data_IF_210834440836
#
_entry.id   IF_210834440836
#
_cell.length_a   1.000
_cell.length_b   1.000
_cell.length_c   1.000
_cell.angle_alpha   90.00
_cell.angle_beta   90.00
_cell.angle_gamma   90.00
#
_symmetry.space_group_name_H-M   'P 1'
#
loop_
_entity.id
_entity.type
_entity.pdbx_description
1 polymer ?
#
# COMPACT_ATOMS: atom_id res chain seq x y z
N UNK A 1 45.39 -6.74 -19.81
CA UNK A 1 43.77 -6.31 -19.77
C UNK A 1 42.88 -7.33 -19.55
N UNK A 2 42.51 -7.90 -17.82
CA UNK A 2 41.72 -8.90 -17.42
C UNK A 2 40.50 -8.78 -17.47
N UNK A 3 40.13 -9.13 -18.29
CA UNK A 3 38.87 -8.93 -18.73
C UNK A 3 37.66 -9.91 -17.65
N UNK A 4 36.57 -8.88 -16.90
CA UNK A 4 36.13 -9.21 -16.15
C UNK A 4 35.01 -10.25 -16.18
N UNK A 5 35.36 -11.53 -16.10
CA UNK A 5 34.10 -12.34 -16.17
C UNK A 5 32.81 -12.04 -15.45
N UNK A 6 32.01 -10.91 -16.09
CA UNK A 6 30.46 -11.03 -15.29
C UNK A 6 29.88 -12.33 -14.44
N UNK A 7 29.68 -12.31 -13.22
CA UNK A 7 29.58 -13.64 -12.59
C UNK A 7 27.51 -13.56 -13.08
N UNK A 8 27.26 -14.66 -14.35
CA UNK A 8 25.61 -14.22 -14.21
C UNK A 8 25.23 -14.77 -12.67
N UNK A 9 24.37 -14.19 -12.64
CA UNK A 9 22.99 -14.57 -11.00
C UNK A 9 22.44 -15.79 -11.57
N UNK A 10 22.22 -16.73 -11.22
CA UNK A 10 21.46 -17.64 -11.33
C UNK A 10 19.77 -16.83 -10.86
N UNK A 11 18.70 -16.96 -11.93
CA UNK A 11 17.53 -16.19 -11.43
C UNK A 11 16.71 -17.29 -10.97
N UNK A 12 15.67 -16.60 -9.98
CA UNK A 12 14.70 -17.89 -9.66
C UNK A 12 13.17 -17.12 -9.30
N UNK A 13 12.25 -17.60 -9.09
CA UNK A 13 10.95 -17.59 -8.94
C UNK A 13 10.91 -17.52 -7.43
N UNK A 14 10.33 -16.42 -7.36
CA UNK A 14 9.32 -16.58 -5.46
C UNK A 14 7.74 -16.60 -5.67
N UNK A 15 7.37 -17.22 -5.20
CA UNK A 15 5.84 -16.67 -5.05
C UNK A 15 5.36 -16.44 -3.67
N UNK A 16 4.38 -16.04 -3.85
CA UNK A 16 3.70 -15.49 -2.30
C UNK A 16 2.29 -14.85 -2.59
N UNK A 17 1.37 -14.43 -1.57
CA UNK A 17 0.78 -13.37 -1.38
C UNK A 17 0.79 -12.96 -0.22
N UNK A 18 0.20 -11.25 -0.41
CA UNK A 18 0.06 -10.09 0.54
C UNK A 18 -1.70 -10.07 0.58
N UNK A 19 -2.10 -10.33 2.01
CA UNK A 19 -2.99 -9.90 2.81
C UNK A 19 -2.71 -8.48 3.53
N UNK A 20 -3.77 -7.65 3.90
CA UNK A 20 -3.74 -6.41 5.24
C UNK A 20 -5.23 -7.03 5.65
N UNK A 21 -4.55 -6.30 6.71
CA UNK A 21 -6.34 -6.06 7.89
C UNK A 21 -7.16 -5.14 7.69
N UNK A 22 -8.40 -5.39 7.71
CA UNK A 22 -9.70 -4.40 7.41
C UNK A 22 -10.01 -4.79 8.74
N UNK A 23 -11.33 -3.87 8.69
CA UNK A 23 -12.52 -4.21 9.54
C UNK A 23 -13.65 -4.38 8.79
N UNK A 24 -14.52 -5.30 9.57
CA UNK A 24 -15.85 -5.66 8.96
C UNK A 24 -16.89 -4.74 9.55
N UNK A 25 -17.50 -3.81 8.57
CA UNK A 25 -18.71 -3.22 8.55
C UNK A 25 -19.55 -4.19 9.65
N UNK A 26 -20.36 -3.39 10.80
CA UNK A 26 -21.39 -4.04 11.61
C UNK A 26 -22.84 -3.16 11.82
N UNK A 27 -24.00 -3.97 11.55
CA UNK A 27 -25.20 -3.11 11.91
C UNK A 27 -25.21 -1.99 13.07
N UNK A 28 -24.39 -2.36 14.17
CA UNK A 28 -24.57 -1.37 14.85
C UNK A 28 -22.84 0.06 14.61
N UNK A 29 -22.31 -0.37 12.92
CA UNK A 29 -21.48 0.77 13.03
C UNK A 29 -20.35 0.43 13.75
N UNK A 30 -19.68 1.10 14.60
CA UNK A 30 -18.23 0.99 14.84
C UNK A 30 -17.83 -0.73 15.13
N UNK A 31 -16.74 -1.35 14.37
CA UNK A 31 -16.45 -2.44 14.73
C UNK A 31 -14.71 -2.59 15.12
N UNK A 32 -14.67 -4.00 16.20
CA UNK A 32 -13.65 -4.87 16.66
C UNK A 32 -13.36 -6.06 15.66
N UNK A 33 -14.06 -6.06 15.13
CA UNK A 33 -14.47 -7.44 13.84
C UNK A 33 -13.13 -7.45 13.09
N UNK A 34 -11.92 -7.56 13.10
CA UNK A 34 -10.92 -8.15 11.54
C UNK A 34 -11.49 -8.92 10.80
N UNK A 35 -10.92 -8.98 9.37
CA UNK A 35 -10.75 -9.71 8.24
C UNK A 35 -9.22 -9.49 7.78
N UNK A 36 -8.88 -10.33 6.87
CA UNK A 36 -7.67 -9.96 5.70
C UNK A 36 -8.35 -10.28 4.76
N UNK A 37 -8.46 -8.92 4.12
CA UNK A 37 -8.51 -8.87 2.40
C UNK A 37 -7.02 -8.75 1.80
N UNK A 38 -6.71 -9.51 0.26
CA UNK A 38 -6.28 -9.03 -0.72
C UNK A 38 -5.22 -8.03 -1.01
N UNK A 39 -4.40 -7.41 -1.32
CA UNK A 39 -3.57 -6.68 -1.50
C UNK A 39 -3.71 -6.40 -2.79
N UNK A 40 -4.82 -6.26 -3.23
CA UNK A 40 -4.69 -5.81 -5.07
C UNK A 40 -3.92 -4.98 -5.54
N UNK A 41 -3.16 -5.84 -6.59
CA UNK A 41 -2.47 -4.67 -7.45
C UNK A 41 -0.91 -3.59 -6.96
N UNK A 42 -1.01 -4.13 -5.89
CA UNK A 42 0.19 -3.42 -5.11
C UNK A 42 1.58 -3.71 -5.72
N UNK A 43 2.70 -3.10 -5.71
CA UNK A 43 3.88 -3.72 -5.99
C UNK A 43 4.72 -4.34 -5.02
N UNK A 44 5.49 -5.31 -5.58
CA UNK A 44 6.29 -5.39 -4.58
C UNK A 44 7.77 -6.14 -5.19
N UNK A 45 8.79 -5.16 -4.24
CA UNK A 45 10.43 -5.46 -4.55
C UNK A 45 10.95 -6.28 -3.61
N UNK A 46 12.01 -7.04 -5.11
CA UNK A 46 12.66 -7.80 -4.23
C UNK A 46 14.09 -6.69 -4.10
N UNK A 47 15.02 -7.57 -3.32
CA UNK A 47 16.30 -6.55 -2.59
C UNK A 47 16.99 -7.46 -2.82
N UNK A 48 18.20 -7.49 -3.23
CA UNK A 48 19.71 -7.51 -3.10
C UNK A 48 20.02 -8.00 -2.11
N UNK A 49 21.42 -8.27 -1.44
CA UNK A 49 21.65 -8.72 0.14
C UNK A 49 22.66 -7.31 0.47
N UNK A 50 22.80 -6.30 -0.40
CA UNK A 50 23.33 -4.83 -0.53
C UNK A 50 21.84 -4.03 -0.43
N UNK A 51 20.55 -4.50 -0.30
CA UNK A 51 19.24 -3.67 -0.17
C UNK A 51 19.04 -2.83 -1.32
N UNK A 52 20.13 -3.26 -2.51
CA UNK A 52 19.54 -2.38 -4.35
C UNK A 52 18.25 -2.98 -3.98
N UNK A 53 17.13 -2.45 -5.19
CA UNK A 53 16.27 -3.15 -5.53
C UNK A 53 16.67 -4.36 -6.96
N UNK A 54 16.47 -5.32 -7.04
CA UNK A 54 16.64 -6.61 -8.20
C UNK A 54 16.05 -6.75 -9.30
N UNK A 55 14.15 -6.85 -8.32
CA UNK A 55 13.12 -7.27 -9.31
C UNK A 55 12.20 -6.36 -8.72
N UNK A 56 11.06 -6.14 -9.48
CA UNK A 56 9.54 -5.78 -9.19
C UNK A 56 8.50 -6.71 -9.55
N UNK A 57 7.45 -7.10 -8.87
CA UNK A 57 5.99 -7.64 -9.37
C UNK A 57 5.32 -6.94 -8.85
N UNK A 58 4.23 -7.16 -9.45
CA UNK A 58 2.59 -6.57 -8.91
C UNK A 58 1.91 -7.59 -9.04
N UNK A 59 0.88 -7.37 -7.23
CA UNK A 59 -0.05 -8.52 -6.60
C UNK A 59 -1.14 -8.52 -7.84
N UNK A 60 -1.97 -9.78 -7.81
CA UNK A 60 -2.70 -9.91 -8.86
C UNK A 60 -4.17 -9.55 -8.04
N UNK A 61 -5.49 -9.79 -8.24
CA UNK A 61 -6.59 -9.65 -7.54
C UNK A 61 -6.74 -10.56 -6.33
N UNK A 62 -6.41 -11.23 -5.89
CA UNK A 62 -6.13 -12.31 -5.27
C UNK A 62 -5.33 -12.04 -3.81
N UNK A 63 -4.46 -10.54 -4.33
CA UNK A 63 -3.11 -10.82 -3.65
C UNK A 63 -1.64 -11.42 -4.32
N UNK A 64 -1.56 -12.35 -4.80
CA UNK A 64 -0.57 -13.19 -5.34
C UNK A 64 0.53 -12.33 -6.14
N UNK A 65 1.34 -12.54 -5.78
CA UNK A 65 2.77 -12.57 -6.71
C UNK A 65 3.69 -13.08 -7.24
N UNK A 66 4.20 -13.16 -8.36
CA UNK A 66 5.68 -14.06 -8.87
C UNK A 66 6.36 -12.43 -9.11
N UNK A 67 7.57 -13.38 -8.36
CA UNK A 67 8.36 -12.32 -8.54
C UNK A 67 10.16 -13.07 -8.79
N UNK A 68 10.56 -12.84 -10.36
CA UNK A 68 11.45 -13.45 -11.08
C UNK A 68 12.55 -12.33 -10.88
N UNK A 69 13.82 -12.97 -9.71
CA UNK A 69 14.48 -12.30 -9.10
C UNK A 69 16.32 -13.04 -9.44
N UNK A 70 17.43 -12.56 -9.03
CA UNK A 70 18.45 -13.28 -8.34
C UNK A 70 18.40 -14.30 -7.25
N UNK A 71 18.75 -15.17 -7.67
CA UNK A 71 18.68 -16.49 -6.37
C UNK A 71 18.83 -16.02 -5.56
N UNK A 72 20.05 -14.91 -5.07
CA UNK A 72 20.35 -14.14 -3.52
C UNK A 72 19.51 -13.26 -3.51
N UNK A 73 18.57 -12.99 -3.81
CA UNK A 73 17.49 -11.94 -3.28
C UNK A 73 17.17 -12.39 -1.82
N UNK A 74 17.59 -11.28 -0.73
CA UNK A 74 17.20 -11.50 0.36
C UNK A 74 16.39 -11.18 0.78
N UNK A 75 15.33 -10.31 0.58
CA UNK A 75 14.36 -9.88 0.92
C UNK A 75 13.16 -9.43 -0.02
N UNK A 76 12.32 -8.90 0.36
CA UNK A 76 11.00 -8.36 -0.86
C UNK A 76 10.11 -7.00 0.10
N UNK A 77 9.87 -5.67 -0.40
CA UNK A 77 9.25 -4.73 0.35
C UNK A 77 8.10 -4.62 -0.79
N UNK A 78 6.70 -4.94 0.11
CA UNK A 78 5.68 -4.40 -0.38
C UNK A 78 5.16 -3.53 -0.26
N UNK A 79 4.69 -2.36 -0.92
CA UNK A 79 4.60 -0.91 -0.88
C UNK A 79 2.75 -0.56 -0.74
N UNK A 80 2.33 0.35 -0.36
CA UNK A 80 1.09 0.43 -0.31
C UNK A 80 0.81 1.67 -1.55
N UNK A 81 0.95 1.16 -3.06
CA UNK A 81 1.43 1.74 -3.80
C UNK A 81 0.30 0.76 -4.95
N UNK A 82 0.05 1.54 -5.99
CA UNK A 82 -0.99 0.96 -7.42
C UNK A 82 -0.15 1.77 -7.92
N UNK A 83 0.04 1.34 -9.16
CA UNK A 83 0.74 1.85 -10.47
C UNK A 83 0.03 0.92 -11.55
N UNK A 84 -1.35 0.72 -11.93
CA UNK A 84 -1.46 -0.34 -12.90
C UNK A 84 -3.13 0.59 -13.57
N UNK A 85 -3.00 0.11 -14.90
CA UNK A 85 -4.02 0.19 -15.59
C UNK A 85 -5.01 2.06 -15.76
N UNK A 86 -3.85 2.74 -15.24
CA UNK A 86 -3.79 3.98 -15.35
C UNK A 86 -4.30 4.80 -14.26
N UNK A 87 -4.22 3.96 -12.96
CA UNK A 87 -4.09 4.32 -11.30
C UNK A 87 -2.66 4.47 -11.16
N UNK A 88 -2.40 5.72 -10.99
CA UNK A 88 -1.40 6.11 -10.08
C UNK A 88 -1.90 6.35 -8.23
N UNK A 89 -1.59 5.15 -7.62
CA UNK A 89 -2.11 5.79 -6.26
C UNK A 89 -1.33 5.39 -5.22
N UNK A 90 -1.03 5.72 -4.17
CA UNK A 90 0.28 5.37 -2.68
C UNK A 90 -0.57 6.35 -1.65
N UNK A 91 -0.27 5.56 -0.88
CA UNK A 91 -0.41 5.80 0.90
C UNK A 91 0.99 6.25 1.20
N UNK A 92 1.23 7.46 1.94
CA UNK A 92 2.61 7.84 2.36
C UNK A 92 2.51 8.91 3.80
N UNK A 93 3.62 8.50 4.83
CA UNK A 93 3.37 9.18 6.08
C UNK A 93 4.48 10.41 5.79
N UNK A 94 4.73 10.88 4.81
CA UNK A 94 5.17 11.94 4.77
C UNK A 94 4.17 13.03 3.84
N UNK A 95 4.16 14.17 4.37
CA UNK A 95 2.75 15.57 4.24
C UNK A 95 3.35 15.42 2.66
N UNK A 96 4.74 15.83 2.20
CA UNK A 96 4.38 15.71 0.84
C UNK A 96 4.69 14.85 -0.08
N UNK A 97 4.07 13.66 -0.02
CA UNK A 97 4.11 12.13 -0.57
C UNK A 97 5.18 11.86 -1.62
N UNK A 98 6.39 11.68 -0.37
CA UNK A 98 7.87 11.27 -0.91
C UNK A 98 7.92 10.08 -0.80
N UNK A 99 7.28 9.65 0.17
CA UNK A 99 7.69 8.35 1.47
C UNK A 99 6.44 7.60 1.07
N UNK A 100 6.57 6.11 0.46
CA UNK A 100 5.33 5.36 0.25
C UNK A 100 5.54 4.30 1.44
N UNK A 101 4.31 4.06 2.14
CA UNK A 101 4.31 2.85 3.72
C UNK A 101 4.65 1.49 2.95
N UNK A 102 5.22 1.01 3.39
CA UNK A 102 6.29 -0.28 3.19
C UNK A 102 6.49 -1.19 4.26
N UNK A 103 6.41 -2.52 4.17
CA UNK A 103 6.40 -3.58 4.21
C UNK A 103 7.22 -4.70 3.94
N UNK A 104 8.42 -4.78 5.15
CA UNK A 104 9.83 -5.57 4.21
C UNK A 104 9.59 -6.91 5.25
N UNK A 105 10.16 -7.88 4.09
CA UNK A 105 9.98 -9.66 5.10
C UNK A 105 10.96 -10.02 4.18
N UNK A 106 12.16 -11.09 4.81
CA UNK A 106 13.06 -11.68 4.60
C UNK A 106 12.46 -12.93 3.68
N UNK A 107 13.18 -13.21 2.59
CA UNK A 107 12.98 -14.32 1.96
C UNK A 107 13.97 -15.78 2.67
N UNK A 108 13.22 -16.73 1.73
CA UNK A 108 14.04 -18.37 2.36
C UNK A 108 14.50 -18.82 1.11
N UNK A 109 14.38 -19.89 0.93
CA UNK A 109 14.98 -20.37 -0.33
C UNK A 109 13.78 -20.30 -1.45
N UNK A 110 14.50 -20.15 -2.43
CA UNK A 110 13.29 -19.93 -3.93
C UNK A 110 12.20 -20.83 -3.99
N UNK A 111 11.38 -20.89 -4.51
CA UNK A 111 9.81 -21.80 -4.51
C UNK A 111 9.38 -22.25 -3.16
N UNK A 112 9.84 -21.37 -2.45
CA UNK A 112 8.89 -21.34 -0.98
C UNK A 112 7.63 -20.65 -0.85
N UNK A 113 6.27 -20.73 -0.93
CA UNK A 113 5.40 -19.57 -0.84
C UNK A 113 5.33 -18.32 0.25
N UNK A 114 5.34 -17.55 0.12
CA UNK A 114 5.72 -16.52 1.22
C UNK A 114 3.97 -15.99 1.61
N UNK A 115 4.03 -16.39 2.58
CA UNK A 115 2.40 -15.49 2.86
C UNK A 115 3.16 -14.13 4.03
N UNK A 116 2.39 -13.30 3.73
CA UNK A 116 2.48 -11.90 3.88
C UNK A 116 0.98 -11.62 4.55
N UNK A 117 1.04 -11.34 5.85
CA UNK A 117 -0.29 -10.74 6.51
C UNK A 117 0.30 -9.12 6.58
N UNK A 118 -0.41 -8.27 6.74
CA UNK A 118 0.17 -6.72 6.55
C UNK A 118 -0.86 -6.40 8.13
N UNK A 119 -0.49 -6.51 9.35
CA UNK A 119 -1.93 -6.04 10.26
C UNK A 119 -1.70 -4.63 10.64
N UNK A 120 -2.19 -4.18 11.50
CA UNK A 120 -2.28 -2.70 12.24
C UNK A 120 -1.44 -3.14 13.61
N UNK A 121 -1.91 -4.50 14.30
CA UNK A 121 -0.80 -4.32 15.50
C UNK A 121 0.58 -4.12 15.38
N UNK A 122 1.14 -4.55 13.67
CA UNK A 122 2.49 -3.83 13.84
C UNK A 122 2.96 -2.64 13.63
N UNK A 123 4.71 -2.40 14.40
CA UNK A 123 4.67 -1.25 14.04
C UNK A 123 4.27 -0.03 13.34
N UNK A 124 4.04 1.20 13.31
CA UNK A 124 3.73 1.78 12.47
C UNK A 124 2.28 1.63 11.53
N UNK A 125 1.73 0.37 12.23
CA UNK A 125 0.32 0.24 11.57
C UNK A 125 -0.19 -0.01 10.23
N UNK A 126 1.18 -0.74 9.49
CA UNK A 126 0.76 -0.70 7.81
C UNK A 126 -0.28 -1.25 7.45
N UNK A 127 -1.16 -2.20 8.14
CA UNK A 127 -2.81 -2.55 7.81
C UNK A 127 -3.83 -1.63 7.32
N UNK A 128 -3.61 -0.49 8.28
CA UNK A 128 -4.77 0.74 7.43
C UNK A 128 -4.19 1.41 6.46
N UNK A 129 -2.53 1.32 6.20
CA UNK A 129 -2.02 1.78 5.18
C UNK A 129 -2.59 1.31 3.64
N UNK A 130 -2.85 -0.12 3.46
CA UNK A 130 -3.06 -0.90 2.84
C UNK A 130 -4.71 -0.87 2.90
N UNK A 131 -5.25 -0.74 3.85
CA UNK A 131 -7.16 -0.45 3.70
C UNK A 131 -7.30 0.58 3.06
N UNK A 132 -6.71 1.84 3.71
CA UNK A 132 -6.77 3.01 2.80
C UNK A 132 -6.64 3.05 1.06
N UNK A 133 -5.56 2.12 1.03
CA UNK A 133 -4.78 1.78 -0.81
C UNK A 133 -5.88 1.64 -1.37
N UNK A 134 -6.41 -0.04 -0.69
CA UNK A 134 -7.80 -0.37 -1.49
C UNK A 134 -9.16 -0.12 -1.45
N UNK A 135 -9.16 1.16 -0.69
CA UNK A 135 -10.74 1.67 -0.01
C UNK A 135 -10.39 3.08 -2.16
N UNK A 136 -9.57 3.31 -1.77
CA UNK A 136 -9.56 4.87 -3.03
C UNK A 136 -9.06 3.47 -4.11
N UNK A 137 -9.17 2.59 -4.33
CA UNK A 137 -8.35 1.85 -5.67
C UNK A 137 -10.11 1.79 -5.80
N UNK A 138 -10.91 1.43 -5.20
CA UNK A 138 -12.26 0.66 -5.45
C UNK A 138 -13.26 1.49 -5.64
N UNK A 139 -13.05 3.27 -4.74
CA UNK A 139 -13.42 4.30 -5.75
C UNK A 139 -13.13 4.55 -7.23
N UNK A 140 -11.66 4.59 -7.07
CA UNK A 140 -11.14 4.87 -8.57
C UNK A 140 -11.66 4.08 -9.60
N UNK A 141 -11.67 2.66 -9.72
CA UNK A 141 -12.26 1.53 -10.44
C UNK A 141 -13.85 1.81 -10.96
N UNK A 142 -14.75 2.44 -9.85
CA UNK A 142 -16.00 2.34 -9.92
C UNK A 142 -16.10 4.18 -11.07
N UNK A 143 -15.40 5.11 -10.23
CA UNK A 143 -15.54 6.69 -11.44
C UNK A 143 -14.42 6.11 -12.61
N UNK A 144 -13.87 5.15 -12.77
CA UNK A 144 -13.23 4.60 -14.48
C UNK A 144 -14.70 4.22 -15.01
N UNK A 145 -15.51 3.01 -14.36
CA UNK A 145 -16.62 2.83 -14.57
C UNK A 145 -17.64 3.69 -14.97
N UNK A 146 -18.07 4.49 -14.38
CA UNK A 146 -18.70 5.45 -14.53
C UNK A 146 -18.89 6.03 -15.62
N UNK A 147 -17.49 7.15 -15.88
CA UNK A 147 -17.54 8.14 -16.32
C UNK A 147 -16.05 7.71 -17.67
N UNK A 148 -15.15 6.60 -17.90
CA UNK A 148 -14.86 6.55 -18.34
C UNK A 148 -13.14 7.07 -18.65
N UNK A 149 -13.57 7.96 -17.44
CA UNK A 149 -12.15 8.70 -17.53
C UNK A 149 -11.24 8.26 -16.74
N UNK A 150 -9.74 9.03 -16.66
CA UNK A 150 -8.81 8.42 -15.85
C UNK A 150 -7.96 9.33 -14.64
N UNK A 151 -8.00 9.35 -13.84
CA UNK A 151 -7.84 10.14 -12.71
C UNK A 151 -6.26 10.68 -12.65
N UNK A 152 -5.88 11.72 -12.12
CA UNK A 152 -4.29 12.02 -11.78
C UNK A 152 -3.74 11.45 -10.78
N UNK A 153 -2.82 11.46 -10.74
CA UNK A 153 -2.02 10.84 -9.49
C UNK A 153 -2.68 11.30 -8.19
N UNK A 154 -2.57 10.57 -7.65
CA UNK A 154 -3.30 10.67 -5.92
C UNK A 154 -2.20 10.21 -5.01
N UNK A 155 -1.98 10.60 -3.99
CA UNK A 155 -1.52 10.42 -2.70
C UNK A 155 -2.53 10.64 -1.11
N UNK A 156 -2.49 9.65 -0.82
CA UNK A 156 -3.35 9.77 0.80
C UNK A 156 -2.28 9.94 1.70
N UNK A 157 -1.99 10.93 2.44
CA UNK A 157 -1.28 11.17 3.29
C UNK A 157 -1.76 10.67 4.94
N UNK A 158 -1.54 9.63 5.55
CA UNK A 158 -2.02 9.41 6.69
C UNK A 158 -0.82 8.75 7.60
N UNK A 159 -0.95 8.26 8.98
CA UNK A 159 -0.16 8.44 9.75
C UNK A 159 -0.90 8.38 11.32
N UNK A 160 -0.43 7.25 12.29
CA UNK A 160 -0.78 7.24 13.72
C UNK A 160 -0.19 8.32 14.09
N UNK A 161 -0.89 9.29 14.82
CA UNK A 161 -0.75 10.39 15.34
C UNK A 161 -0.44 11.83 15.01
N UNK A 162 -0.61 11.79 13.22
CA UNK A 162 -0.16 12.65 12.48
C UNK A 162 -1.24 13.76 11.98
N UNK A 163 -2.07 13.24 11.76
CA UNK A 163 -3.65 14.58 11.37
C UNK A 163 -3.78 13.76 12.59
N UNK A 164 -5.19 15.22 13.33
CA UNK A 164 -5.12 14.98 14.59
C UNK A 164 -6.68 16.04 14.81
N UNK A 165 -6.72 16.40 13.86
CA UNK A 165 -8.08 17.23 13.96
C UNK A 165 -9.36 16.64 12.99
N UNK A 166 -9.06 17.27 11.59
CA UNK A 166 -10.21 16.45 10.60
C UNK A 166 -9.77 15.78 9.62
N UNK A 167 -10.16 14.64 8.80
CA UNK A 167 -10.04 14.39 7.58
C UNK A 167 -10.34 15.28 6.05
N UNK A 168 -9.95 15.31 5.29
CA UNK A 168 -9.95 16.33 3.94
C UNK A 168 -9.30 16.45 3.23
N UNK A 169 -9.75 17.07 1.65
CA UNK A 169 -8.92 16.82 0.57
C UNK A 169 -8.13 17.94 0.82
N UNK A 170 -7.04 17.93 -0.14
CA UNK A 170 -6.08 19.13 0.20
C UNK A 170 -5.41 19.90 -1.17
N UNK A 171 -6.35 18.97 -1.94
CA UNK A 171 -6.15 19.52 -3.66
C UNK A 171 -4.48 19.30 -4.41
N UNK A 172 -4.06 19.57 -5.37
CA UNK A 172 -3.11 19.53 -6.12
C UNK A 172 -1.98 20.09 -5.50
N UNK A 173 -1.05 19.37 -5.37
CA UNK A 173 0.32 19.73 -4.22
C UNK A 173 1.57 19.93 -5.46
N UNK A 174 2.62 20.69 -5.24
CA UNK A 174 3.53 21.46 -6.13
C UNK A 174 4.34 20.33 -6.63
N UNK A 175 4.13 18.96 -6.56
CA UNK A 175 4.41 17.27 -6.95
C UNK A 175 3.92 17.27 -8.21
N UNK A 176 2.80 17.83 -8.77
CA UNK A 176 1.38 18.02 -9.13
C UNK A 176 0.40 16.23 -9.03
N UNK A 177 0.53 15.73 -7.77
CA UNK A 177 -0.19 14.83 -7.74
C UNK A 177 -1.31 15.71 -6.66
N UNK A 178 -2.20 14.85 -6.64
CA UNK A 178 -3.17 15.10 -5.98
C UNK A 178 -3.51 14.23 -4.34
N UNK A 179 -3.84 15.31 -3.25
CA UNK A 179 -3.53 14.65 -1.51
C UNK A 179 -4.71 14.51 -1.31
N UNK A 180 -5.10 13.45 -0.01
CA UNK A 180 -6.28 13.40 0.89
C UNK A 180 -5.35 13.50 1.98
N UNK A 181 -5.68 13.92 2.97
CA UNK A 181 -5.00 13.63 4.27
C UNK A 181 -6.33 13.12 5.59
N UNK A 182 -5.70 12.30 5.65
CA UNK A 182 -6.70 11.35 7.07
C UNK A 182 -6.04 11.20 7.92
N UNK A 183 -7.19 11.29 9.48
CA UNK A 183 -7.10 11.94 10.44
C UNK A 183 -6.48 10.23 11.37
N UNK A 184 -5.44 10.78 11.89
CA UNK A 184 -4.47 9.10 12.50
C UNK A 184 -4.59 9.24 14.04
N UNK A 185 -5.56 9.71 14.76
CA UNK A 185 -5.64 10.17 15.94
C UNK A 185 -4.70 10.96 16.50
N UNK A 186 -4.82 11.28 18.18
CA UNK A 186 -3.69 11.89 18.88
C UNK A 186 -2.51 10.60 18.92
N UNK A 187 -1.31 11.46 19.09
CA UNK A 187 -0.21 10.74 18.87
C UNK A 187 0.03 10.00 20.59
N UNK A 188 0.57 9.00 20.10
CA UNK A 188 0.37 7.90 20.99
C UNK A 188 -0.24 7.25 21.85
N UNK A 189 -1.63 7.58 21.26
CA UNK A 189 -3.31 7.01 21.84
C UNK A 189 -4.03 6.97 20.56
N UNK A 190 -4.23 6.85 19.18
CA UNK A 190 -4.31 6.14 18.34
C UNK A 190 -5.57 4.54 18.19
N UNK A 191 -4.92 4.17 19.42
CA UNK A 191 -5.91 2.93 19.67
C UNK A 191 -7.45 3.50 20.56
N UNK A 192 -7.28 4.19 20.71
CA UNK A 192 -8.40 4.96 21.98
C UNK A 192 -9.01 6.09 21.53
N UNK A 193 -8.16 6.93 20.42
CA UNK A 193 -8.89 7.58 19.99
C UNK A 193 -9.39 7.84 18.25
N UNK A 194 -10.04 8.60 17.72
CA UNK A 194 -10.87 8.97 16.86
C UNK A 194 -9.59 8.45 15.69
N UNK A 195 -9.85 7.62 14.57
CA UNK A 195 -9.08 7.17 13.31
C UNK A 195 -9.65 6.88 12.22
N UNK A 196 -8.91 7.24 10.94
CA UNK A 196 -9.88 7.34 9.96
C UNK A 196 -9.76 5.57 8.50
N UNK A 197 -8.21 5.31 9.25
CA UNK A 197 -7.56 4.21 8.14
C UNK A 197 -8.86 2.70 8.02
N UNK A 198 -9.80 2.79 8.63
CA UNK A 198 -11.02 1.89 8.47
C UNK A 198 -12.16 2.25 8.55
N UNK A 199 -12.50 4.05 8.15
CA UNK A 199 -13.63 4.27 7.97
C UNK A 199 -13.93 4.57 6.91
N UNK A 200 -14.02 3.49 5.72
CA UNK A 200 -14.46 3.37 4.42
C UNK A 200 -15.38 4.94 3.79
N UNK A 201 -16.37 4.85 4.43
CA UNK A 201 -17.00 6.04 3.99
C UNK A 201 -16.45 7.32 4.44
N UNK A 202 -15.85 7.77 5.64
CA UNK A 202 -14.70 8.86 5.17
C UNK A 202 -13.67 9.01 4.08
N UNK A 203 -12.94 7.95 3.95
CA UNK A 203 -12.43 7.83 3.00
C UNK A 203 -12.68 8.34 1.61
N UNK A 204 -14.01 7.29 1.46
CA UNK A 204 -14.81 7.72 -0.07
C UNK A 204 -14.97 8.84 -0.08
N UNK A 205 -15.32 9.67 1.10
CA UNK A 205 -16.01 10.87 1.51
C UNK A 205 -15.12 11.92 0.85
N UNK A 206 -13.49 11.65 1.27
CA UNK A 206 -12.31 13.12 0.94
C UNK A 206 -12.13 12.27 -0.20
N UNK A 207 -12.53 11.38 -0.93
CA UNK A 207 -12.10 11.19 -2.21
C UNK A 207 -12.87 11.41 -2.82
N UNK A 208 -14.87 11.61 -2.30
CA UNK A 208 -15.24 12.43 -3.47
C UNK A 208 -15.39 13.70 -3.78
N UNK A 209 -14.55 14.61 -2.92
CA UNK A 209 -13.98 15.88 -3.08
C UNK A 209 -13.35 16.15 -4.48
N UNK A 210 -12.13 14.79 -4.43
CA UNK A 210 -10.99 14.93 -5.43
C UNK A 210 -11.99 14.97 -7.15
N UNK A 211 -12.64 13.99 -7.06
CA UNK A 211 -13.31 13.66 -8.20
C UNK A 211 -14.53 14.21 -8.76
N UNK A 212 -15.28 15.40 -8.01
CA UNK A 212 -15.83 16.09 -8.67
C UNK A 212 -15.51 17.37 -8.88
#
# INVERSE_FOLDING_TARGET
MKQSIGTFTERARWYGSVEFEARRPTDLGLSEVTELRPARWVEVQGLGPSGAVVANAITDEHGRFVLEAPANTARIVVLAQVSKDGHDLSVSPDPLGRQVYSVRRTLGSPKTFVHLKVLDGAPGGPGGAFHILDTVLRGAEAVREWTGERLPPLYVYWGRGVTTAWSYYRGERRSGRYCLELLGGRPGDSRRTDTDEHDESIILHEFGHFVM
#
